data_IF_984390092694
#
_entry.id   IF_984390092694
#
_cell.length_a   1.000
_cell.length_b   1.000
_cell.length_c   1.000
_cell.angle_alpha   90.00
_cell.angle_beta   90.00
_cell.angle_gamma   90.00
#
_symmetry.space_group_name_H-M   'P 1'
#
loop_
_entity.id
_entity.type
_entity.pdbx_description
1 polymer ?
#
# COMPACT_ATOMS: atom_id res chain seq x y z
N UNK A 1 4.39 4.30 -29.64
CA UNK A 1 3.94 3.38 -29.01
C UNK A 1 4.60 1.89 -28.74
N UNK A 2 5.62 2.17 -27.94
CA UNK A 2 6.60 0.67 -27.39
C UNK A 2 5.35 -0.35 -27.41
N UNK A 3 5.45 -1.60 -27.49
CA UNK A 3 4.60 -2.65 -27.85
C UNK A 3 4.72 -3.06 -26.05
N UNK A 4 3.51 -2.80 -25.04
CA UNK A 4 3.77 -3.37 -23.60
C UNK A 4 4.29 -4.11 -23.18
N UNK A 5 5.17 -4.90 -22.43
CA UNK A 5 6.22 -5.77 -22.26
C UNK A 5 5.54 -6.53 -21.22
N UNK A 6 4.71 -7.70 -21.32
CA UNK A 6 4.27 -8.35 -20.57
C UNK A 6 5.21 -9.09 -19.89
N UNK A 7 4.81 -9.26 -18.68
CA UNK A 7 5.89 -9.91 -17.99
C UNK A 7 5.00 -11.15 -17.50
N UNK A 8 4.84 -12.63 -17.66
CA UNK A 8 3.79 -13.31 -17.47
C UNK A 8 4.10 -13.79 -16.30
N UNK A 9 5.23 -13.83 -15.44
CA UNK A 9 6.18 -14.52 -13.92
C UNK A 9 4.92 -13.23 -12.97
N UNK A 10 4.86 -11.72 -13.34
CA UNK A 10 4.58 -10.80 -12.28
C UNK A 10 2.79 -11.13 -12.51
N UNK A 11 2.15 -11.33 -13.60
CA UNK A 11 0.38 -11.58 -13.32
C UNK A 11 0.28 -13.37 -12.63
N UNK A 12 0.92 -14.49 -12.90
CA UNK A 12 1.01 -15.07 -12.19
C UNK A 12 1.37 -15.42 -10.59
N UNK A 13 2.57 -14.32 -10.49
CA UNK A 13 2.87 -13.82 -8.99
C UNK A 13 1.36 -12.74 -8.13
N UNK A 14 0.63 -12.24 -9.27
CA UNK A 14 -0.54 -11.73 -7.85
C UNK A 14 -1.46 -12.10 -8.05
N UNK A 15 -1.66 -13.10 -9.03
CA UNK A 15 -2.91 -14.41 -8.83
C UNK A 15 -2.50 -15.08 -7.50
N UNK A 16 -1.37 -15.33 -7.52
CA UNK A 16 -1.42 -16.46 -6.34
C UNK A 16 -1.19 -15.11 -4.64
N UNK A 17 -0.86 -14.01 -4.98
CA UNK A 17 -0.86 -13.54 -3.92
C UNK A 17 -2.45 -12.86 -3.19
N UNK A 18 -2.93 -12.71 -4.40
CA UNK A 18 -4.72 -12.32 -4.45
C UNK A 18 -5.35 -13.70 -3.66
N UNK A 19 -5.15 -14.92 -4.15
CA UNK A 19 -5.43 -15.94 -3.24
C UNK A 19 -4.77 -16.21 -1.80
N UNK A 20 -3.39 -16.23 -1.32
CA UNK A 20 -3.33 -15.78 -0.37
C UNK A 20 -3.65 -14.54 0.83
N UNK A 21 -4.12 -13.57 -0.17
CA UNK A 21 -5.02 -12.04 0.71
C UNK A 21 -6.52 -12.63 1.02
N UNK A 22 -7.04 -13.78 0.14
CA UNK A 22 -8.66 -14.51 0.35
C UNK A 22 -8.40 -15.45 1.83
N UNK A 23 -7.10 -16.44 1.58
CA UNK A 23 -6.72 -17.25 2.71
C UNK A 23 -6.85 -16.51 4.18
N UNK A 24 -5.99 -15.44 4.18
CA UNK A 24 -6.10 -14.18 5.26
C UNK A 24 -7.17 -14.19 5.97
N UNK A 25 -8.46 -14.01 4.90
CA UNK A 25 -9.65 -13.36 5.25
C UNK A 25 -10.55 -14.60 5.52
N UNK A 26 -10.48 -15.93 5.20
CA UNK A 26 -11.25 -16.63 5.25
C UNK A 26 -10.43 -17.97 6.55
N UNK A 27 -9.61 -17.55 7.50
CA UNK A 27 -8.88 -17.81 8.86
C UNK A 27 -9.60 -18.83 9.22
N UNK A 28 -8.98 -20.15 9.27
CA UNK A 28 -9.48 -20.99 10.43
C UNK A 28 -10.69 -22.32 10.24
N UNK A 29 -11.34 -22.26 8.67
CA UNK A 29 -11.96 -22.91 8.47
C UNK A 29 -11.79 -24.41 7.55
N UNK A 30 -10.26 -24.53 6.86
CA UNK A 30 -9.36 -25.52 6.17
C UNK A 30 -8.36 -25.90 7.03
N UNK A 31 -7.89 -25.43 7.79
CA UNK A 31 -6.74 -26.22 8.72
C UNK A 31 -6.90 -26.07 10.19
N UNK A 32 -6.81 -27.32 10.42
CA UNK A 32 -7.11 -28.00 11.92
C UNK A 32 -5.80 -27.87 12.47
N UNK A 33 -4.71 -27.91 12.14
CA UNK A 33 -2.95 -27.99 12.85
C UNK A 33 -2.82 -26.82 12.91
N UNK A 34 -3.01 -26.55 14.35
CA UNK A 34 -2.13 -24.88 14.60
C UNK A 34 -0.52 -24.79 14.42
N UNK A 35 0.16 -25.74 14.57
CA UNK A 35 1.79 -25.95 14.18
C UNK A 35 2.19 -25.34 12.51
N UNK A 36 1.00 -26.07 11.89
CA UNK A 36 1.30 -25.91 10.56
C UNK A 36 0.61 -24.16 9.90
N UNK A 37 0.01 -24.17 10.47
CA UNK A 37 -0.75 -22.75 10.17
C UNK A 37 -0.05 -21.54 11.10
N UNK A 38 0.90 -21.77 11.83
CA UNK A 38 1.63 -20.51 12.41
C UNK A 38 3.19 -20.44 12.05
N UNK A 39 3.48 -21.57 11.48
CA UNK A 39 4.96 -21.94 11.32
C UNK A 39 4.91 -21.49 9.95
N UNK A 40 4.30 -22.40 9.16
CA UNK A 40 4.22 -22.50 7.34
C UNK A 40 3.60 -21.26 6.57
N UNK A 41 2.10 -21.57 7.14
CA UNK A 41 0.92 -20.69 6.21
C UNK A 41 1.06 -19.49 6.35
N UNK A 42 1.03 -18.92 7.91
CA UNK A 42 1.16 -17.42 8.41
C UNK A 42 2.42 -16.89 7.83
N UNK A 43 3.68 -16.94 8.29
CA UNK A 43 4.83 -16.55 7.67
C UNK A 43 4.31 -16.11 5.56
N UNK A 44 3.93 -16.98 4.94
CA UNK A 44 3.83 -17.08 3.72
C UNK A 44 2.90 -15.81 3.00
N UNK A 45 1.21 -16.21 4.25
CA UNK A 45 0.14 -14.88 3.83
C UNK A 45 0.59 -13.51 4.37
N UNK A 46 1.63 -13.41 5.26
CA UNK A 46 2.42 -12.16 5.55
C UNK A 46 2.97 -11.45 4.33
N UNK A 47 3.68 -12.25 3.70
CA UNK A 47 4.45 -11.96 1.91
C UNK A 47 3.56 -11.32 1.12
N UNK A 48 1.88 -11.78 1.31
CA UNK A 48 1.12 -11.14 0.15
C UNK A 48 0.84 -9.86 0.18
N UNK A 49 0.84 -9.25 0.94
CA UNK A 49 0.61 -7.90 1.12
C UNK A 49 1.74 -6.83 0.49
N UNK A 50 2.91 -6.92 1.42
CA UNK A 50 4.41 -6.71 0.52
C UNK A 50 5.09 -6.69 -0.73
N UNK A 51 4.51 -8.10 -1.07
CA UNK A 51 4.52 -8.12 -2.40
C UNK A 51 3.66 -7.54 -3.58
N UNK A 52 2.52 -7.28 -3.06
CA UNK A 52 1.36 -6.61 -3.97
C UNK A 52 1.97 -4.96 -3.98
N UNK A 53 2.49 -4.60 -2.65
CA UNK A 53 3.33 -2.98 -2.88
C UNK A 53 4.23 -2.95 -3.91
N UNK A 54 5.17 -3.99 -3.41
CA UNK A 54 6.29 -3.92 -4.03
C UNK A 54 6.12 -4.05 -5.72
N UNK A 55 5.17 -5.40 -6.34
CA UNK A 55 5.17 -5.28 -7.47
C UNK A 55 3.86 -3.88 -8.31
N UNK A 56 2.61 -3.37 -7.31
CA UNK A 56 2.45 -2.45 -7.93
C UNK A 56 3.09 -1.01 -8.21
N UNK A 57 3.89 -0.69 -7.16
CA UNK A 57 5.26 0.52 -7.15
C UNK A 57 6.09 0.03 -8.26
N UNK A 58 6.57 -1.22 -8.34
CA UNK A 58 7.55 -1.61 -9.54
C UNK A 58 6.88 -1.29 -10.99
N UNK A 59 5.71 -1.52 -10.80
CA UNK A 59 4.62 -1.63 -12.19
C UNK A 59 4.61 -0.01 -12.54
N UNK A 60 4.33 0.64 -11.58
CA UNK A 60 3.92 2.60 -11.82
C UNK A 60 5.19 2.69 -12.43
N UNK A 61 5.91 2.52 -11.70
CA UNK A 61 7.55 3.77 -11.88
C UNK A 61 8.40 3.11 -13.12
N UNK A 62 8.14 1.95 -13.30
CA UNK A 62 8.65 1.75 -14.79
C UNK A 62 7.99 1.97 -16.10
N UNK A 63 6.65 2.35 -15.74
CA UNK A 63 5.95 3.29 -16.62
C UNK A 63 6.02 4.74 -16.75
N UNK A 64 6.64 5.30 -15.59
CA UNK A 64 6.48 6.65 -14.83
C UNK A 64 7.81 7.10 -16.13
N UNK A 65 8.72 6.43 -16.09
CA UNK A 65 10.25 6.83 -16.49
C UNK A 65 9.91 6.94 -17.93
N UNK A 66 9.22 6.38 -18.52
CA UNK A 66 9.06 6.19 -20.14
C UNK A 66 7.96 7.93 -20.77
N UNK A 67 7.21 8.33 -19.80
CA UNK A 67 6.33 8.82 -19.74
C UNK A 67 6.40 10.31 -19.67
N UNK A 68 6.91 11.39 -20.95
CA UNK A 68 6.77 12.58 -20.72
C UNK A 68 6.54 13.41 -19.54
N UNK A 69 5.09 13.29 -19.61
CA UNK A 69 4.53 13.82 -18.70
C UNK A 69 3.64 12.97 -17.25
N UNK A 70 4.96 12.80 -15.90
CA UNK A 70 4.61 11.88 -15.28
C UNK A 70 3.57 12.29 -14.08
N UNK A 71 3.19 13.91 -13.83
CA UNK A 71 2.34 13.75 -13.05
C UNK A 71 0.70 13.58 -13.81
N UNK A 72 -0.11 13.36 -15.77
CA UNK A 72 -0.58 12.57 -15.85
C UNK A 72 -0.50 11.18 -15.12
N UNK A 73 0.40 11.01 -15.65
CA UNK A 73 0.06 9.22 -15.12
C UNK A 73 -0.10 9.07 -13.49
N UNK A 74 0.45 9.81 -12.40
CA UNK A 74 0.08 9.86 -11.06
C UNK A 74 -1.59 9.99 -11.11
N UNK A 75 -1.87 10.88 -11.72
CA UNK A 75 -3.60 11.30 -11.45
C UNK A 75 -4.14 10.48 -12.09
N UNK A 76 -4.15 9.87 -13.22
CA UNK A 76 -5.00 8.25 -14.26
C UNK A 76 -4.33 7.51 -13.38
N UNK A 77 -3.47 6.79 -12.15
CA UNK A 77 -3.43 5.94 -11.62
C UNK A 77 -4.53 5.97 -10.25
N UNK A 78 -4.10 7.80 -9.46
CA UNK A 78 -5.12 7.68 -8.63
C UNK A 78 -5.85 7.74 -8.72
N UNK A 79 -6.59 8.24 -9.98
CA UNK A 79 -7.93 8.15 -10.56
C UNK A 79 -8.56 6.65 -10.64
N UNK A 80 -7.94 5.85 -11.34
CA UNK A 80 -8.46 4.55 -10.95
C UNK A 80 -8.49 3.47 -10.21
N UNK A 81 -7.87 3.98 -9.39
CA UNK A 81 -7.33 3.58 -8.08
C UNK A 81 -8.67 4.48 -7.09
N UNK A 82 -8.91 5.32 -7.34
CA UNK A 82 -10.23 5.85 -6.35
C UNK A 82 -11.58 5.57 -7.21
N UNK A 83 -11.71 5.39 -8.09
CA UNK A 83 -12.89 4.32 -8.69
C UNK A 83 -13.26 3.14 -8.42
N UNK A 84 -12.23 2.12 -8.15
CA UNK A 84 -11.93 0.45 -7.50
C UNK A 84 -12.46 0.81 -5.82
N UNK A 85 -11.66 1.65 -5.46
CA UNK A 85 -12.08 2.05 -3.88
C UNK A 85 -13.41 2.58 -3.58
N UNK A 86 -13.65 3.66 -4.39
CA UNK A 86 -15.96 4.08 -4.30
C UNK A 86 -16.44 2.65 -4.66
N UNK A 87 -16.11 2.08 -5.97
CA UNK A 87 -16.61 0.81 -6.32
C UNK A 87 -16.64 -0.43 -4.79
N UNK A 88 -15.94 -0.47 -3.98
CA UNK A 88 -15.90 -1.23 -3.38
C UNK A 88 -16.56 -0.65 -1.62
N UNK A 89 -16.56 0.59 -2.02
CA UNK A 89 -17.04 1.77 -0.69
C UNK A 89 -18.94 1.59 -0.62
N UNK A 90 -19.40 1.25 -1.78
CA UNK A 90 -20.81 0.89 -2.26
C UNK A 90 -21.09 -0.17 -1.91
N UNK A 91 -20.18 -0.90 -2.23
CA UNK A 91 -20.50 -2.83 -1.93
C UNK A 91 -20.37 -3.39 -0.72
N UNK A 92 -19.86 -2.18 0.10
CA UNK A 92 -19.60 -2.62 1.88
C UNK A 92 -20.62 -0.93 2.54
N UNK A 93 -20.92 -0.61 1.60
CA UNK A 93 -21.64 0.44 2.80
C UNK A 93 -22.82 -0.13 4.10
N UNK A 94 -23.56 -0.82 3.57
CA UNK A 94 -24.42 -1.71 4.34
C UNK A 94 -23.52 -1.92 5.78
N UNK A 95 -22.26 -2.70 5.51
CA UNK A 95 -21.85 -2.88 6.71
C UNK A 95 -20.62 -1.57 7.33
N UNK A 96 -20.12 -0.63 6.21
CA UNK A 96 -19.60 0.28 6.87
C UNK A 96 -20.57 1.22 7.78
N UNK A 97 -22.11 1.39 7.09
CA UNK A 97 -22.93 1.84 7.55
C UNK A 97 -22.78 1.77 9.31
N UNK A 98 -23.07 0.67 10.14
CA UNK A 98 -23.23 -0.39 10.54
C UNK A 98 -22.06 -0.12 11.63
N UNK A 99 -20.71 -0.33 11.43
CA UNK A 99 -19.85 -0.49 11.75
C UNK A 99 -19.20 0.63 12.52
N UNK A 100 -19.79 2.08 11.58
CA UNK A 100 -19.15 3.76 11.85
C UNK A 100 -19.79 4.24 12.80
N UNK A 101 -19.69 4.47 13.93
CA UNK A 101 -20.14 4.89 15.31
C UNK A 101 -20.63 6.81 14.67
N UNK A 102 -19.76 7.14 13.72
CA UNK A 102 -20.03 8.20 13.70
C UNK A 102 -21.37 8.66 12.29
N UNK A 103 -21.60 7.55 12.28
CA UNK A 103 -23.04 7.67 11.73
C UNK A 103 -23.90 7.90 12.47
N UNK A 104 -24.02 7.30 13.46
CA UNK A 104 -24.62 7.25 14.45
C UNK A 104 -25.32 8.56 15.58
N UNK A 105 -24.17 9.18 15.35
CA UNK A 105 -23.46 10.31 16.24
C UNK A 105 -24.22 11.60 15.65
N UNK A 106 -25.13 11.63 14.90
CA UNK A 106 -25.37 12.82 14.11
C UNK A 106 -24.03 14.00 14.36
N UNK A 107 -23.39 13.88 14.35
CA UNK A 107 -22.38 14.97 14.32
C UNK A 107 -22.18 15.67 13.09
N UNK A 108 -22.04 17.44 12.72
CA UNK A 108 -21.23 18.12 11.73
C UNK A 108 -20.27 17.26 11.00
N UNK A 109 -19.82 16.76 11.90
CA UNK A 109 -17.85 16.36 10.97
C UNK A 109 -18.05 14.62 10.54
N UNK A 110 -19.27 14.30 10.28
CA UNK A 110 -19.08 12.97 9.31
C UNK A 110 -18.65 13.28 8.33
N UNK A 111 -18.72 13.83 7.35
CA UNK A 111 -18.06 14.08 5.91
C UNK A 111 -16.29 14.52 6.25
N UNK A 112 -16.00 14.84 7.30
CA UNK A 112 -14.52 14.89 7.65
C UNK A 112 -13.86 13.39 8.07
N UNK A 113 -15.10 12.71 9.15
CA UNK A 113 -14.29 11.46 9.18
C UNK A 113 -14.55 10.20 7.97
N UNK A 114 -15.32 10.32 7.13
CA UNK A 114 -15.45 9.34 6.22
C UNK A 114 -14.32 10.16 4.63
N UNK A 115 -13.64 11.17 4.70
CA UNK A 115 -12.42 11.76 4.00
C UNK A 115 -10.91 11.36 4.95
N UNK A 116 -11.42 11.14 5.77
CA UNK A 116 -10.25 10.72 7.03
C UNK A 116 -10.08 9.47 6.38
N UNK A 117 -11.28 8.27 6.54
CA UNK A 117 -10.85 7.08 6.45
C UNK A 117 -10.75 6.33 5.25
N UNK A 118 -11.58 7.50 4.58
CA UNK A 118 -10.92 6.60 2.71
C UNK A 118 -9.90 7.29 2.63
N UNK A 119 -8.86 8.37 3.44
CA UNK A 119 -7.45 8.44 2.49
C UNK A 119 -6.36 7.51 2.93
N UNK A 120 -6.93 7.03 4.60
CA UNK A 120 -5.90 6.41 5.39
C UNK A 120 -6.45 4.60 5.87
N UNK A 121 -7.76 4.45 4.70
CA UNK A 121 -8.11 3.18 4.40
C UNK A 121 -8.37 2.47 5.22
N UNK A 122 -9.42 3.12 6.20
CA UNK A 122 -10.26 2.28 7.79
C UNK A 122 -11.85 2.54 7.17
N UNK A 123 -11.96 2.69 5.54
CA UNK A 123 -13.28 2.61 5.73
C UNK A 123 -14.36 1.16 6.06
N UNK A 124 -13.58 0.10 5.25
CA UNK A 124 -13.70 -1.53 5.81
C UNK A 124 -12.43 -2.45 5.82
N UNK A 125 -12.49 -3.26 6.63
CA UNK A 125 -11.52 -4.21 6.81
C UNK A 125 -9.95 -4.17 5.94
N UNK A 126 -10.72 -4.77 4.76
CA UNK A 126 -9.56 -4.66 3.29
C UNK A 126 -9.09 -3.31 2.73
N UNK A 127 -9.50 -2.39 3.35
CA UNK A 127 -9.45 -0.85 2.60
C UNK A 127 -8.45 -0.33 2.77
N UNK A 128 -7.36 -1.09 3.81
CA UNK A 128 -5.89 -0.38 4.10
C UNK A 128 -5.40 -0.13 2.96
N UNK A 129 -5.08 -1.42 2.27
CA UNK A 129 -4.30 -1.51 1.32
C UNK A 129 -4.43 -0.41 -0.30
N UNK A 130 -5.78 -0.44 -0.30
CA UNK A 130 -5.90 0.57 -1.41
C UNK A 130 -6.09 2.27 -1.10
N UNK A 131 -6.04 2.58 0.39
CA UNK A 131 -5.63 3.44 0.76
C UNK A 131 -4.32 4.02 0.97
N UNK A 132 -3.82 2.61 1.34
CA UNK A 132 -2.02 2.72 1.55
C UNK A 132 -1.26 3.09 0.06
N UNK A 133 -1.79 2.45 -1.30
CA UNK A 133 -1.59 2.73 -2.57
C UNK A 133 -1.57 4.12 -3.10
N UNK A 134 -3.39 4.68 -2.59
CA UNK A 134 -3.65 5.92 -3.09
C UNK A 134 -2.53 7.56 -2.42
N UNK A 135 -2.52 7.21 -1.26
CA UNK A 135 -1.36 7.79 -0.89
C UNK A 135 -0.27 7.43 -0.90
N UNK A 136 0.53 6.47 -0.45
CA UNK A 136 1.79 6.08 -0.56
C UNK A 136 2.03 5.87 -1.90
N UNK A 137 1.57 5.80 -3.10
CA UNK A 137 2.37 6.09 -4.60
C UNK A 137 2.73 7.39 -4.82
N UNK A 138 1.84 8.52 -4.95
CA UNK A 138 2.65 10.36 -4.81
C UNK A 138 3.22 10.29 -3.91
N UNK A 139 3.26 9.62 -2.71
CA UNK A 139 4.17 10.32 -2.03
C UNK A 139 5.31 9.81 -1.98
N UNK A 140 5.85 8.42 -2.63
CA UNK A 140 6.99 8.25 -3.00
C UNK A 140 7.53 8.72 -4.33
N UNK A 141 6.82 9.16 -5.12
CA UNK A 141 6.75 9.85 -6.84
C UNK A 141 7.13 11.23 -5.90
N UNK A 142 6.50 11.97 -4.97
CA UNK A 142 7.10 13.32 -4.33
C UNK A 142 8.58 13.35 -3.86
N UNK A 143 8.47 12.20 -3.25
CA UNK A 143 10.10 11.88 -2.85
C UNK A 143 11.05 11.82 -3.61
N UNK A 144 10.54 10.93 -4.57
CA UNK A 144 11.51 10.96 -5.57
C UNK A 144 11.61 11.82 -6.40
N UNK A 145 11.25 13.53 -6.58
CA UNK A 145 11.63 14.52 -7.53
C UNK A 145 12.18 15.64 -6.17
N UNK A 146 11.57 15.51 -4.94
CA UNK A 146 12.25 15.91 -3.72
C UNK A 146 13.56 15.87 -4.07
N UNK A 147 14.06 14.61 -3.67
CA UNK A 147 15.35 14.10 -3.48
C UNK A 147 15.95 13.44 -4.56
N UNK A 148 17.20 14.10 -5.33
CA UNK A 148 17.99 13.61 -6.22
C UNK A 148 18.73 12.64 -5.82
N UNK A 149 18.93 12.23 -4.69
CA UNK A 149 19.49 10.93 -4.49
C UNK A 149 18.28 9.48 -4.00
N UNK A 150 18.49 8.43 -4.63
CA UNK A 150 17.92 7.20 -4.54
C UNK A 150 17.88 7.12 -3.22
N UNK A 151 19.04 6.95 -2.58
CA UNK A 151 18.99 6.65 -0.90
C UNK A 151 18.21 7.30 0.40
N UNK A 152 18.07 9.08 -0.16
CA UNK A 152 17.35 9.53 0.60
C UNK A 152 15.78 9.10 0.41
N UNK A 153 15.14 8.37 -0.44
CA UNK A 153 14.07 8.02 -0.82
C UNK A 153 13.81 6.89 -0.46
N UNK A 154 14.94 6.02 -0.14
CA UNK A 154 14.48 5.17 0.76
C UNK A 154 14.91 4.99 2.86
N UNK A 155 15.80 5.93 2.84
CA UNK A 155 15.97 6.38 4.05
C UNK A 155 15.08 6.71 5.07
N UNK A 156 14.11 7.32 4.49
CA UNK A 156 13.02 8.10 5.00
C UNK A 156 11.75 7.36 5.69
N UNK A 157 11.74 6.39 4.46
CA UNK A 157 10.20 5.09 4.91
C UNK A 157 11.00 3.91 5.60
N UNK A 158 12.28 3.80 5.65
CA UNK A 158 12.57 2.79 6.49
C UNK A 158 13.03 3.40 7.69
N UNK A 159 13.18 4.88 8.11
CA UNK A 159 12.89 5.04 9.44
C UNK A 159 11.38 5.07 9.72
N UNK A 160 10.63 5.67 9.27
CA UNK A 160 9.64 5.41 9.78
C UNK A 160 8.93 3.81 9.55
N UNK A 161 9.71 2.97 8.90
CA UNK A 161 9.24 1.86 9.62
C UNK A 161 9.54 1.05 10.91
N UNK A 162 11.03 1.92 10.81
CA UNK A 162 11.69 1.25 11.98
C UNK A 162 10.79 1.56 13.19
N UNK A 163 10.58 3.42 13.18
CA UNK A 163 9.89 3.82 14.30
C UNK A 163 8.54 3.05 14.45
N UNK A 164 7.55 2.69 13.80
CA UNK A 164 6.75 1.91 13.67
C UNK A 164 6.63 0.42 14.39
N UNK A 165 7.71 0.04 14.18
CA UNK A 165 8.35 -1.23 14.88
C UNK A 165 8.64 -1.38 16.40
N UNK A 166 9.53 -0.39 16.77
CA UNK A 166 10.37 0.22 18.17
C UNK A 166 9.52 1.13 18.77
N UNK A 167 8.63 1.88 18.37
CA UNK A 167 7.96 2.92 19.15
C UNK A 167 6.95 2.35 20.60
N UNK A 168 6.92 1.54 20.76
CA UNK A 168 6.69 0.65 21.74
C UNK A 168 7.31 0.23 22.96
N UNK A 169 8.87 0.31 22.54
CA UNK A 169 9.93 0.04 23.47
C UNK A 169 10.65 1.48 23.60
N UNK A 170 10.29 2.31 22.95
CA UNK A 170 10.72 3.87 23.53
C UNK A 170 10.04 4.65 24.19
N UNK A 171 10.65 5.81 25.05
CA UNK A 171 9.83 6.38 26.28
C UNK A 171 8.29 6.96 25.64
N UNK A 172 7.60 7.24 26.46
CA UNK A 172 6.30 7.20 25.83
C UNK A 172 6.01 9.25 25.11
N UNK A 173 6.98 10.05 25.38
CA UNK A 173 7.19 10.59 24.48
C UNK A 173 7.22 10.59 22.95
N UNK A 174 7.91 10.07 23.34
CA UNK A 174 8.30 9.42 21.46
C UNK A 174 7.01 8.29 20.11
N UNK A 175 6.40 8.22 21.84
CA UNK A 175 4.85 7.28 21.62
C UNK A 175 3.58 8.32 20.97
N UNK A 176 3.51 9.11 21.42
CA UNK A 176 2.64 10.20 21.10
C UNK A 176 2.25 10.29 19.81
N UNK A 177 2.83 10.15 18.56
CA UNK A 177 2.32 10.57 17.09
C UNK A 177 1.65 9.22 17.02
N UNK A 178 2.61 7.69 17.39
CA UNK A 178 1.96 6.86 17.63
C UNK A 178 0.38 6.57 17.77
N UNK A 179 0.42 6.67 19.11
CA UNK A 179 -0.86 6.75 20.02
C UNK A 179 -2.18 7.82 19.22
N UNK A 180 -1.71 8.55 18.75
CA UNK A 180 -2.87 9.45 18.18
C UNK A 180 -3.42 8.95 16.82
N UNK A 181 -2.40 8.67 16.10
CA UNK A 181 -2.75 7.79 14.79
C UNK A 181 -3.68 6.38 14.90
N UNK A 182 -2.96 5.41 16.00
CA UNK A 182 -3.51 4.57 16.39
C UNK A 182 -5.08 4.33 17.13
N UNK A 183 -5.17 5.96 17.28
CA UNK A 183 -6.74 6.03 17.70
C UNK A 183 -7.65 5.58 16.92
N UNK A 184 -7.32 5.97 16.13
CA UNK A 184 -8.22 5.76 14.81
C UNK A 184 -8.14 4.68 13.91
N UNK A 185 -6.89 4.34 13.42
CA UNK A 185 -6.25 3.57 12.68
C UNK A 185 -4.64 2.93 12.59
N UNK A 186 -4.67 1.86 12.90
CA UNK A 186 -3.10 0.82 13.00
C UNK A 186 -2.20 1.57 12.12
N UNK A 187 -1.14 2.29 12.27
CA UNK A 187 0.04 2.93 11.51
C UNK A 187 0.67 1.63 10.52
N UNK A 188 0.52 0.60 11.13
CA UNK A 188 1.33 -0.43 10.30
C UNK A 188 0.19 -1.31 9.38
N UNK A 189 -1.11 -0.70 9.27
CA UNK A 189 -2.22 -1.42 8.28
C UNK A 189 -2.83 -0.54 7.68
N UNK A 190 -1.76 0.74 7.25
CA UNK A 190 -1.89 1.74 6.67
C UNK A 190 -0.52 2.11 5.74
N UNK A 191 -1.06 3.36 5.01
CA UNK A 191 -0.01 4.05 4.12
C UNK A 191 1.86 3.93 5.14
N UNK A 192 1.65 4.46 6.27
CA UNK A 192 3.05 4.32 6.80
C UNK A 192 3.75 2.95 6.63
N UNK A 193 2.59 2.25 7.06
CA UNK A 193 3.54 0.39 7.12
C UNK A 193 3.76 -0.04 5.61
N UNK A 194 2.78 0.45 4.73
CA UNK A 194 3.07 0.23 3.04
C UNK A 194 4.01 1.34 2.21
N UNK A 195 4.74 2.19 3.32
CA UNK A 195 5.60 3.32 2.43
C UNK A 195 6.58 2.40 1.97
N UNK A 196 7.54 1.86 3.02
CA UNK A 196 8.95 1.53 2.64
C UNK A 196 8.87 0.28 1.73
N UNK A 197 7.93 -0.74 1.27
CA UNK A 197 7.35 -1.72 0.21
C UNK A 197 7.27 -0.93 -1.13
N UNK A 198 6.38 0.06 -0.80
CA UNK A 198 6.24 0.78 -2.29
C UNK A 198 7.60 1.96 -2.35
N UNK A 199 8.75 1.97 -1.75
CA UNK A 199 9.51 2.59 -2.01
C UNK A 199 10.97 1.44 -2.93
N UNK A 200 10.83 0.03 -2.34
CA UNK A 200 11.95 -0.73 -2.74
C UNK A 200 10.90 -1.30 -4.02
N UNK A 201 9.51 -0.99 -4.67
CA UNK A 201 9.14 -1.27 -5.82
C UNK A 201 9.56 0.00 -6.84
N UNK A 202 9.58 1.36 -5.96
CA UNK A 202 10.27 2.40 -7.18
C UNK A 202 11.83 2.43 -7.37
N UNK A 203 12.87 1.82 -6.71
CA UNK A 203 14.16 1.35 -6.96
C UNK A 203 14.30 0.29 -8.00
N UNK A 204 14.03 -0.66 -7.75
CA UNK A 204 13.83 -1.63 -8.63
C UNK A 204 13.03 -1.47 -10.18
N UNK A 205 12.09 -0.75 -10.11
CA UNK A 205 11.18 0.22 -11.20
C UNK A 205 12.05 0.88 -12.17
N UNK A 206 12.93 1.77 -11.10
CA UNK A 206 13.65 2.62 -11.84
C UNK A 206 15.39 1.94 -12.51
N UNK A 207 15.92 1.16 -11.64
CA UNK A 207 17.16 0.70 -12.26
C UNK A 207 16.63 -0.20 -13.32
N UNK A 208 16.01 -1.23 -13.82
CA UNK A 208 15.30 -1.80 -14.59
C UNK A 208 15.33 -1.62 -15.78
N UNK A 209 14.97 0.21 -16.06
CA UNK A 209 15.02 0.78 -17.04
C UNK A 209 16.40 1.28 -17.52
N UNK A 210 17.44 1.26 -17.04
CA UNK A 210 18.82 1.68 -17.20
C UNK A 210 19.57 0.68 -17.78
N UNK A 211 19.15 -0.02 -17.66
CA UNK A 211 19.73 -1.63 -18.02
C UNK A 211 19.73 -2.11 -19.55
N UNK A 212 17.63 -1.40 -20.28
CA UNK A 212 17.75 -1.45 -21.12
C UNK A 212 17.89 -0.34 -22.35
N UNK A 213 19.01 0.62 -21.67
CA UNK A 213 19.70 1.55 -22.91
C UNK A 213 20.32 1.42 -22.85
N UNK A 214 21.53 0.48 -22.07
CA UNK A 214 22.36 0.28 -22.18
C UNK A 214 22.92 -1.05 -23.50
N UNK A 215 21.83 -1.65 -23.70
CA UNK A 215 21.72 -2.75 -24.49
C UNK A 215 21.01 -2.49 -26.27
N UNK A 216 20.62 -1.00 -26.36
CA UNK A 216 20.42 -0.68 -27.66
C UNK A 216 21.36 0.43 -28.31
N UNK A 217 22.52 0.80 -27.31
CA UNK A 217 23.75 1.60 -27.73
C UNK A 217 24.87 0.66 -27.88
N UNK A 218 24.69 -0.13 -27.81
CA UNK A 218 25.88 -1.77 -28.53
C UNK A 218 25.35 -2.66 -29.95
#
# INVERSE_FOLDING_TARGET
MQPKKIIPGLDVMKFIMAFLIVDIHVKGYLITHPIFQNYVIHPIESLAVPTFFVISSFLFFRKARYEECQMNLVLHFMKRLCILYLFWCVIWSPIIYLQKEYFHAFTVWVPLYIIRDFFFGNMFDASWFLGALLVGVPMVWGLSRLFKKDVLVILLPLLVYLYLHYVKELPSEWAVLYDWYNDFKSPNLSFPGGLLWLTLGYVKGDKSGKSCIGMLAS
#
